data_IF_426791617472
#
_entry.id   IF_426791617472
#
_cell.length_a   1.000
_cell.length_b   1.000
_cell.length_c   1.000
_cell.angle_alpha   90.00
_cell.angle_beta   90.00
_cell.angle_gamma   90.00
#
_symmetry.space_group_name_H-M   'P 1'
#
loop_
_entity.id
_entity.type
_entity.pdbx_description
1 polymer ?
#
# COMPACT_ATOMS: atom_id res chain seq x y z
N UNK A 1 -30.99 8.20 -4.34
CA UNK A 1 -29.47 8.17 -4.60
C UNK A 1 -28.83 7.78 -3.53
N UNK A 2 -27.96 6.36 -3.30
CA UNK A 2 -27.49 6.55 -1.42
C UNK A 2 -26.59 7.24 -1.85
N UNK A 3 -26.41 7.77 -0.73
CA UNK A 3 -25.21 8.89 -0.36
C UNK A 3 -23.99 7.92 0.13
N UNK A 4 -23.17 7.98 -0.64
CA UNK A 4 -21.68 6.61 -0.39
C UNK A 4 -21.14 7.16 0.86
N UNK A 5 -21.12 6.82 1.98
CA UNK A 5 -19.98 7.29 3.31
C UNK A 5 -18.93 7.60 3.19
N UNK A 6 -18.28 8.33 3.52
CA UNK A 6 -16.54 8.63 3.54
C UNK A 6 -16.32 7.23 3.83
N UNK A 7 -15.45 6.66 2.79
CA UNK A 7 -14.36 5.85 3.41
C UNK A 7 -13.03 5.84 4.12
N UNK A 8 -13.02 5.31 4.91
CA UNK A 8 -11.49 4.98 5.80
C UNK A 8 -10.69 3.65 5.68
N UNK A 9 -9.42 4.23 4.50
CA UNK A 9 -8.62 2.53 4.15
C UNK A 9 -8.02 2.61 6.08
N UNK A 10 -8.41 1.38 6.93
CA UNK A 10 -7.66 1.48 8.00
C UNK A 10 -6.57 0.23 7.79
N UNK A 11 -5.81 0.08 6.37
CA UNK A 11 -4.60 -0.61 6.52
C UNK A 11 -4.41 -0.52 5.29
N UNK A 12 -3.28 0.34 4.61
CA UNK A 12 -2.78 0.74 3.88
C UNK A 12 -1.06 0.64 3.76
N UNK A 13 -0.57 0.63 2.35
CA UNK A 13 0.80 1.29 2.37
C UNK A 13 0.67 2.22 1.24
N UNK A 14 2.03 2.81 1.17
CA UNK A 14 2.28 3.57 -0.08
C UNK A 14 2.10 3.26 -0.72
N UNK A 15 2.28 4.21 -2.17
CA UNK A 15 2.17 3.65 -3.72
C UNK A 15 3.67 3.98 -3.97
N UNK A 16 3.85 3.25 -5.36
CA UNK A 16 5.29 3.06 -5.79
C UNK A 16 5.35 4.53 -6.58
N UNK A 17 6.76 4.76 -6.31
CA UNK A 17 7.00 6.55 -6.98
C UNK A 17 7.23 5.99 -8.50
N UNK A 18 7.40 4.58 -8.95
CA UNK A 18 7.52 4.39 -10.45
C UNK A 18 6.57 3.58 -10.77
N UNK A 19 6.45 4.29 -12.50
CA UNK A 19 5.91 2.74 -12.89
C UNK A 19 6.30 1.80 -13.42
N UNK A 20 5.14 0.57 -13.60
CA UNK A 20 5.82 -0.60 -13.68
C UNK A 20 5.76 -1.34 -15.48
N UNK A 21 6.68 -2.04 -15.70
CA UNK A 21 6.67 -2.98 -16.97
C UNK A 21 5.14 -3.93 -16.30
N UNK A 22 4.60 -4.28 -17.52
CA UNK A 22 3.64 -5.50 -18.17
C UNK A 22 3.68 -6.25 -16.87
N UNK A 23 4.79 -6.98 -16.94
CA UNK A 23 4.99 -7.89 -15.91
C UNK A 23 5.28 -8.13 -14.44
N UNK A 24 5.75 -6.69 -14.44
CA UNK A 24 6.33 -6.33 -12.64
C UNK A 24 4.93 -5.74 -12.12
N UNK A 25 3.96 -4.99 -12.81
CA UNK A 25 2.46 -5.00 -12.94
C UNK A 25 1.48 -5.96 -12.52
N UNK A 26 1.54 -6.80 -13.34
CA UNK A 26 0.94 -8.26 -13.61
C UNK A 26 1.43 -8.67 -12.21
N UNK A 27 2.52 -9.11 -11.29
CA UNK A 27 2.89 -9.55 -10.14
C UNK A 27 2.04 -8.80 -8.88
N UNK A 28 2.06 -7.76 -9.16
CA UNK A 28 1.32 -7.06 -7.86
C UNK A 28 -0.34 -7.23 -7.58
N UNK A 29 -1.30 -7.90 -8.85
CA UNK A 29 -2.33 -8.11 -8.56
C UNK A 29 -2.66 -9.38 -7.84
N UNK A 30 -1.92 -10.61 -7.57
CA UNK A 30 -1.79 -11.80 -6.43
C UNK A 30 -0.99 -11.65 -5.34
N UNK A 31 -1.34 -11.60 -4.13
CA UNK A 31 -0.46 -12.57 -3.47
C UNK A 31 -0.53 -13.53 -3.31
N UNK A 32 -0.77 -14.56 -4.05
CA UNK A 32 -0.31 -16.22 -4.54
C UNK A 32 1.33 -16.35 -4.42
N UNK A 33 1.28 -17.56 -3.75
CA UNK A 33 2.63 -18.16 -4.27
C UNK A 33 2.39 -19.00 -6.17
N UNK A 34 2.71 -18.79 -7.17
CA UNK A 34 2.37 -19.75 -8.14
C UNK A 34 1.97 -18.54 -9.49
N UNK A 35 2.29 -19.24 -10.71
CA UNK A 35 2.35 -18.91 -11.95
C UNK A 35 0.71 -19.22 -11.67
N UNK A 36 0.20 -17.97 -12.76
CA UNK A 36 -0.95 -17.82 -13.31
C UNK A 36 -1.34 -19.31 -13.68
N UNK A 37 -2.79 -19.69 -14.03
CA UNK A 37 -3.53 -21.61 -14.49
C UNK A 37 -2.78 -21.47 -15.87
N UNK A 38 -2.54 -22.00 -16.78
CA UNK A 38 -2.38 -22.62 -18.26
C UNK A 38 -2.95 -21.50 -18.67
N UNK A 39 -3.10 -20.62 -20.08
CA UNK A 39 -3.55 -19.84 -20.65
C UNK A 39 -4.27 -18.66 -20.39
N UNK A 40 -3.69 -18.22 -19.08
CA UNK A 40 -4.66 -17.39 -18.20
C UNK A 40 -3.23 -16.05 -17.72
N UNK A 41 -3.68 -14.97 -17.47
CA UNK A 41 -2.51 -14.08 -16.67
C UNK A 41 -3.51 -13.33 -15.19
N UNK A 42 -2.32 -13.20 -14.21
CA UNK A 42 -2.85 -12.55 -13.23
C UNK A 42 -4.18 -11.34 -13.54
N UNK A 43 -4.02 -11.02 -14.36
CA UNK A 43 -5.15 -10.06 -14.63
C UNK A 43 -6.69 -10.74 -14.85
N UNK A 44 -6.65 -11.93 -15.22
CA UNK A 44 -7.84 -12.72 -15.32
C UNK A 44 -7.97 -13.74 -13.43
N UNK A 45 -7.35 -12.70 -11.80
CA UNK A 45 -7.45 -12.84 -10.84
C UNK A 45 -8.76 -11.80 -10.76
N UNK A 46 -9.56 -12.02 -9.24
CA UNK A 46 -10.43 -10.98 -9.47
C UNK A 46 -10.14 -9.58 -8.88
N UNK A 47 -9.02 -9.54 -8.38
CA UNK A 47 -8.09 -8.54 -8.28
C UNK A 47 -7.86 -7.88 -9.70
N UNK A 48 -7.13 -8.53 -10.41
CA UNK A 48 -7.32 -7.69 -12.44
C UNK A 48 -8.39 -7.39 -12.85
N UNK A 49 -9.75 -8.41 -12.25
CA UNK A 49 -10.53 -7.73 -13.34
C UNK A 49 -11.31 -6.70 -12.42
N UNK A 50 -10.80 -6.24 -11.12
CA UNK A 50 -11.68 -5.36 -10.53
C UNK A 50 -10.34 -4.23 -10.91
N UNK A 51 -8.96 -4.08 -11.14
CA UNK A 51 -8.47 -3.20 -11.46
C UNK A 51 -9.08 -2.84 -13.03
N UNK A 52 -9.14 -3.81 -14.41
CA UNK A 52 -9.64 -3.67 -15.12
C UNK A 52 -11.28 -2.82 -15.31
N UNK A 53 -11.95 -3.01 -14.58
CA UNK A 53 -12.93 -2.45 -14.27
C UNK A 53 -13.16 -1.04 -13.96
N UNK A 54 -12.51 -0.66 -12.86
CA UNK A 54 -12.19 0.17 -12.19
C UNK A 54 -11.57 1.39 -12.40
N UNK A 55 -10.55 1.27 -12.75
CA UNK A 55 -8.91 2.02 -12.92
C UNK A 55 -9.53 2.93 -14.40
N UNK A 56 -9.23 2.27 -14.93
CA UNK A 56 -9.01 2.29 -16.48
C UNK A 56 -10.02 3.94 -16.86
N UNK A 57 -11.02 3.79 -16.39
CA UNK A 57 -12.30 4.95 -16.50
C UNK A 57 -11.71 5.80 -15.40
N UNK A 58 -10.94 6.35 -14.98
CA UNK A 58 -10.41 7.45 -13.92
C UNK A 58 -9.11 7.73 -15.18
N UNK A 59 -8.50 7.16 -15.97
CA UNK A 59 -7.53 7.60 -16.69
C UNK A 59 -8.18 7.85 -18.41
N UNK A 60 -9.51 7.69 -18.34
CA UNK A 60 -9.87 8.16 -19.83
C UNK A 60 -10.12 7.11 -20.71
N UNK A 61 -10.30 5.74 -20.06
CA UNK A 61 -10.25 4.69 -20.93
C UNK A 61 -11.42 4.02 -20.72
N UNK A 62 -11.59 3.16 -21.58
CA UNK A 62 -13.13 2.18 -21.33
C UNK A 62 -12.37 1.05 -20.42
N UNK A 63 -13.73 0.72 -19.77
CA UNK A 63 -13.73 -0.52 -18.65
C UNK A 63 -13.21 -1.59 -19.43
N UNK A 64 -12.46 -2.33 -18.86
CA UNK A 64 -11.69 -3.66 -19.28
C UNK A 64 -10.78 -3.44 -20.52
N UNK A 65 -10.24 -2.30 -21.04
CA UNK A 65 -9.35 -2.26 -22.34
C UNK A 65 -7.92 -2.99 -21.54
N UNK A 66 -7.33 -3.51 -22.69
CA UNK A 66 -6.63 -4.43 -22.94
C UNK A 66 -5.11 -3.65 -21.54
N UNK A 67 -4.48 -4.80 -20.90
CA UNK A 67 -3.42 -4.36 -19.75
C UNK A 67 -2.53 -3.47 -20.58
N UNK A 68 -2.13 -3.88 -21.64
CA UNK A 68 -1.10 -2.92 -22.12
C UNK A 68 -1.02 -1.72 -22.59
N UNK A 69 -2.60 -1.34 -22.82
CA UNK A 69 -3.02 -0.03 -23.11
C UNK A 69 -3.23 0.75 -21.85
N UNK A 70 -3.75 0.15 -20.99
CA UNK A 70 -4.08 0.71 -19.46
C UNK A 70 -2.57 0.79 -18.79
N UNK A 71 -1.50 0.54 -18.85
CA UNK A 71 -0.07 1.09 -18.78
C UNK A 71 0.96 2.16 -19.53
N UNK A 72 0.36 1.76 -20.89
CA UNK A 72 0.94 2.72 -22.21
C UNK A 72 0.38 3.85 -21.38
N UNK A 73 -0.97 4.06 -21.11
CA UNK A 73 -1.75 5.80 -20.66
C UNK A 73 -1.26 6.28 -18.92
N UNK A 74 -0.74 4.80 -18.37
CA UNK A 74 -0.24 5.57 -17.33
C UNK A 74 1.34 6.08 -17.18
N UNK A 75 1.34 5.36 -17.88
CA UNK A 75 3.17 6.15 -18.39
C UNK A 75 2.93 7.81 -19.28
N UNK A 76 1.42 7.18 -20.37
CA UNK A 76 1.80 9.01 -20.91
C UNK A 76 1.05 9.88 -19.69
N UNK A 77 0.94 9.75 -19.03
CA UNK A 77 -0.02 10.88 -17.73
C UNK A 77 1.56 11.16 -16.86
N UNK A 78 2.61 10.07 -16.84
CA UNK A 78 3.09 9.98 -15.53
C UNK A 78 2.57 9.86 -14.33
N UNK A 79 3.72 9.25 -13.52
CA UNK A 79 3.20 8.13 -11.95
C UNK A 79 2.38 9.16 -11.63
N UNK A 80 2.56 10.74 -11.21
CA UNK A 80 2.10 11.81 -9.93
C UNK A 80 0.71 11.89 -10.64
N UNK A 81 0.43 11.92 -11.67
CA UNK A 81 -0.76 12.13 -12.75
C UNK A 81 -1.53 10.71 -12.87
N UNK A 82 -1.39 9.59 -13.07
CA UNK A 82 -1.82 8.29 -12.57
C UNK A 82 -2.58 8.51 -11.37
N UNK A 83 -1.50 8.56 -9.83
CA UNK A 83 -1.66 8.27 -8.85
C UNK A 83 -2.79 9.28 -8.50
N UNK A 84 -2.88 10.85 -8.50
CA UNK A 84 -3.81 11.60 -7.98
C UNK A 84 -5.27 11.09 -8.70
N UNK A 85 -5.24 11.03 -9.78
CA UNK A 85 -6.33 10.30 -10.47
C UNK A 85 -7.20 9.02 -9.48
N UNK A 86 -6.10 7.92 -9.48
CA UNK A 86 -6.70 6.62 -8.95
C UNK A 86 -7.03 7.45 -7.62
N UNK A 87 -6.04 7.36 -6.35
CA UNK A 87 -6.25 8.17 -5.40
C UNK A 87 -7.77 8.57 -4.80
N UNK A 88 -7.93 9.80 -5.47
CA UNK A 88 -8.77 10.86 -5.75
C UNK A 88 -10.20 10.09 -6.15
N UNK A 89 -10.00 9.25 -7.27
CA UNK A 89 -11.39 8.38 -7.24
C UNK A 89 -11.58 7.26 -6.52
N UNK A 90 -11.19 6.59 -5.81
CA UNK A 90 -11.21 6.07 -4.75
C UNK A 90 -12.25 5.92 -3.77
N UNK A 91 -12.80 7.46 -3.61
CA UNK A 91 -13.55 7.61 -2.28
C UNK A 91 -12.88 7.62 -1.07
N UNK A 92 -11.90 7.47 -1.05
CA UNK A 92 -11.14 7.38 0.24
C UNK A 92 -10.77 8.53 0.83
N UNK A 93 -11.33 8.87 2.08
CA UNK A 93 -10.97 10.72 2.23
C UNK A 93 -10.10 10.15 3.84
N UNK A 94 -9.64 8.97 4.21
CA UNK A 94 -8.73 8.78 5.33
C UNK A 94 -7.92 7.64 5.27
N UNK A 95 -6.25 7.61 5.20
CA UNK A 95 -6.02 6.31 5.02
C UNK A 95 -4.87 5.92 5.78
N UNK A 96 -4.84 5.24 6.67
CA UNK A 96 -3.91 4.62 8.04
C UNK A 96 -2.70 3.88 7.48
N UNK A 97 -1.65 4.56 6.78
CA UNK A 97 -0.42 4.20 6.12
C UNK A 97 0.56 3.58 7.26
N UNK A 98 0.83 2.06 6.76
CA UNK A 98 1.97 1.57 7.75
C UNK A 98 3.06 1.90 6.60
N UNK A 99 4.09 3.00 6.92
CA UNK A 99 5.58 2.58 6.04
C UNK A 99 6.61 1.76 6.29
N UNK A 100 6.45 0.70 6.68
CA UNK A 100 6.93 -0.53 7.40
C UNK A 100 7.24 -0.76 6.10
N UNK A 101 6.73 -1.03 4.91
CA UNK A 101 6.97 -1.90 3.77
C UNK A 101 7.84 -1.57 3.14
N UNK A 102 9.32 -2.82 2.57
CA UNK A 102 10.74 -2.41 1.59
C UNK A 102 9.94 -1.83 0.62
N UNK A 103 10.74 -1.15 -0.18
CA UNK A 103 10.54 -0.56 -1.52
C UNK A 103 10.59 0.83 -1.77
N UNK A 104 10.50 1.55 -2.45
CA UNK A 104 10.13 2.54 -3.15
C UNK A 104 9.03 3.39 -3.28
N UNK A 105 8.05 3.20 -2.14
CA UNK A 105 6.79 4.11 -2.07
C UNK A 105 6.83 5.16 -0.89
N UNK A 106 5.70 5.77 -1.54
CA UNK A 106 5.40 6.74 -1.12
C UNK A 106 5.13 7.18 0.26
N UNK A 107 5.51 8.34 0.79
CA UNK A 107 5.33 8.19 2.85
C UNK A 107 3.60 8.60 2.93
N UNK A 108 3.49 8.87 4.22
CA UNK A 108 1.95 8.82 4.75
C UNK A 108 2.19 10.98 4.11
N UNK A 109 2.99 12.04 4.01
CA UNK A 109 2.65 13.05 3.91
C UNK A 109 2.56 13.09 1.63
N UNK A 110 3.13 12.28 1.42
CA UNK A 110 3.21 12.00 -0.03
C UNK A 110 1.89 11.90 -0.51
N UNK A 111 1.12 10.95 -0.17
CA UNK A 111 0.23 9.95 0.15
C UNK A 111 -1.44 11.13 -0.24
N UNK A 112 -0.84 11.70 1.01
CA UNK A 112 -2.36 12.56 1.47
C UNK A 112 -2.24 13.35 0.15
N UNK A 113 -1.22 14.36 -0.08
CA UNK A 113 -1.05 15.50 -0.92
C UNK A 113 -1.99 14.83 -2.45
N UNK A 114 -1.47 13.66 -3.08
CA UNK A 114 -1.79 12.94 -4.22
C UNK A 114 -2.98 12.61 -4.05
N UNK A 115 -3.19 11.90 -2.61
CA UNK A 115 -5.46 11.74 -2.42
C UNK A 115 -6.20 12.69 -2.20
N UNK A 116 -5.70 13.47 -1.92
CA UNK A 116 -6.12 15.18 -1.12
C UNK A 116 -7.17 14.24 -0.21
N UNK A 117 -6.69 13.80 0.41
CA UNK A 117 -7.15 13.05 1.54
C UNK A 117 -6.63 12.91 3.14
N UNK A 118 -6.64 12.65 4.83
CA UNK A 118 -5.97 12.52 5.31
C UNK A 118 -5.01 11.46 5.53
N UNK A 119 -4.10 11.49 5.95
CA UNK A 119 -2.63 10.11 6.22
C UNK A 119 -2.97 9.79 7.73
N UNK A 120 -2.46 9.08 8.00
CA UNK A 120 -2.29 8.67 9.98
C UNK A 120 -1.41 7.53 9.76
N UNK A 121 -0.42 7.47 10.53
CA UNK A 121 0.63 6.72 10.53
C UNK A 121 0.29 5.36 11.03
N UNK A 122 0.25 4.19 10.93
CA UNK A 122 0.38 2.98 11.45
C UNK A 122 1.93 2.75 11.94
N UNK A 123 2.84 2.21 12.95
CA UNK A 123 3.54 1.66 13.35
C UNK A 123 4.02 0.92 13.71
N UNK A 124 5.03 -0.21 12.54
CA UNK A 124 5.53 -1.66 12.33
C UNK A 124 5.99 -2.39 13.36
N UNK A 125 5.84 -3.19 15.00
CA UNK A 125 6.69 -3.22 15.52
C UNK A 125 7.99 -3.96 15.53
N UNK A 126 7.84 -4.70 14.34
CA UNK A 126 8.86 -5.61 14.03
C UNK A 126 10.28 -4.53 13.41
N UNK A 127 9.96 -3.59 12.85
CA UNK A 127 10.85 -2.35 12.27
C UNK A 127 11.20 -1.67 13.45
N UNK A 128 10.46 -1.09 14.61
CA UNK A 128 10.66 -0.32 15.88
C UNK A 128 11.75 -1.35 16.18
N UNK A 129 11.36 -2.35 16.60
CA UNK A 129 12.27 -3.42 17.31
C UNK A 129 13.47 -3.76 16.48
N UNK A 130 14.01 -3.93 15.36
CA UNK A 130 14.81 -3.70 14.64
C UNK A 130 16.04 -2.78 15.09
N UNK A 131 14.98 -1.63 14.40
CA UNK A 131 16.06 0.14 14.78
C UNK A 131 16.35 0.01 16.44
N UNK A 132 15.35 -0.33 17.37
CA UNK A 132 16.24 0.01 18.35
C UNK A 132 17.23 -1.21 18.62
N UNK A 133 17.15 -2.50 18.50
CA UNK A 133 17.70 -3.31 18.50
C UNK A 133 19.49 -3.05 17.98
N UNK A 134 19.37 -2.35 16.71
CA UNK A 134 20.99 -1.48 16.21
C UNK A 134 21.46 -0.46 17.49
N UNK A 135 20.54 -0.07 18.15
CA UNK A 135 21.48 0.89 19.26
C UNK A 135 21.54 0.59 20.48
N UNK A 136 21.01 -0.72 20.75
CA UNK A 136 20.78 -1.09 22.72
C UNK A 136 21.66 -2.13 23.18
N UNK A 137 23.07 -2.72 22.05
CA UNK A 137 23.94 -3.17 22.49
C UNK A 137 24.25 -4.50 23.70
N UNK A 138 22.75 -4.20 24.79
CA UNK A 138 22.39 -5.77 25.28
C UNK A 138 21.14 -5.43 25.38
N UNK A 139 20.56 -6.97 25.91
CA UNK A 139 19.34 -7.68 26.28
C UNK A 139 18.28 -6.56 27.05
N UNK A 140 18.63 -6.28 28.23
CA UNK A 140 18.26 -5.52 28.74
C UNK A 140 17.98 -4.20 28.01
N UNK A 141 18.93 -3.16 27.98
CA UNK A 141 18.75 -2.12 27.39
C UNK A 141 17.84 -2.24 25.76
N UNK A 142 17.52 -3.01 25.43
CA UNK A 142 17.16 -3.28 24.45
C UNK A 142 15.26 -3.51 24.96
N UNK A 143 15.04 -4.13 25.84
CA UNK A 143 13.86 -4.28 26.21
C UNK A 143 13.66 -3.01 26.77
N UNK A 144 14.33 -1.99 27.61
CA UNK A 144 14.20 -0.69 28.33
C UNK A 144 13.95 0.32 27.13
N UNK A 145 14.79 0.07 26.21
CA UNK A 145 14.72 1.24 25.33
C UNK A 145 13.53 1.00 24.08
N UNK A 146 13.13 -0.68 23.87
CA UNK A 146 12.18 -1.14 23.29
C UNK A 146 10.44 -0.07 23.68
N UNK A 147 10.27 -0.55 25.26
CA UNK A 147 9.60 -0.01 25.88
C UNK A 147 9.46 1.78 25.94
N UNK A 148 9.93 2.07 25.85
CA UNK A 148 9.97 3.61 25.81
C UNK A 148 10.15 4.48 24.01
N UNK A 149 10.59 3.59 23.32
CA UNK A 149 10.15 3.60 22.09
C UNK A 149 8.86 3.46 21.46
N UNK A 150 8.07 2.27 21.99
CA UNK A 150 6.65 2.22 21.75
C UNK A 150 5.68 3.00 22.42
N UNK A 151 6.21 3.93 24.04
CA UNK A 151 5.65 4.26 24.43
C UNK A 151 5.62 5.90 23.26
N UNK A 152 7.02 6.16 22.91
CA UNK A 152 7.27 7.53 22.13
C UNK A 152 6.39 7.32 20.56
N UNK A 153 6.29 6.26 20.40
CA UNK A 153 5.89 5.95 18.57
C UNK A 153 3.95 6.49 19.05
N UNK A 154 3.67 5.89 20.11
CA UNK A 154 1.89 6.18 20.24
C UNK A 154 1.67 7.39 20.54
N UNK A 155 2.70 8.26 20.36
CA UNK A 155 2.18 9.70 20.83
C UNK A 155 1.59 10.14 19.33
N UNK A 156 2.25 9.85 18.45
CA UNK A 156 1.93 9.98 17.02
C UNK A 156 0.71 9.28 16.37
N UNK A 157 1.44 7.71 16.24
CA UNK A 157 1.13 6.99 15.88
C UNK A 157 -0.85 6.65 16.19
N UNK A 158 -1.51 6.41 15.17
CA UNK A 158 -3.00 5.88 14.99
C UNK A 158 -3.25 4.37 15.84
N UNK A 159 -2.28 3.30 15.34
CA UNK A 159 -2.17 2.41 15.64
C UNK A 159 -1.16 1.60 15.22
N UNK A 160 -1.09 0.39 15.66
CA UNK A 160 0.53 -0.64 15.86
C UNK A 160 0.28 -1.68 14.69
N UNK A 161 0.84 -2.54 14.07
CA UNK A 161 0.68 -3.91 13.26
C UNK A 161 1.96 -4.52 13.48
N UNK A 162 1.56 -6.23 13.47
CA UNK A 162 2.78 -6.95 13.71
C UNK A 162 2.57 -8.04 12.48
N UNK A 163 3.59 -8.23 11.92
CA UNK A 163 3.59 -9.31 11.13
C UNK A 163 3.84 -10.89 11.92
N UNK A 164 4.04 -11.21 13.07
CA UNK A 164 4.24 -12.01 13.67
C UNK A 164 3.70 -13.34 13.52
N UNK A 165 2.55 -13.44 12.97
CA UNK A 165 1.13 -14.24 12.50
C UNK A 165 1.39 -15.03 10.95
N UNK A 166 2.20 -13.81 10.57
CA UNK A 166 2.73 -14.22 8.98
C UNK A 166 4.06 -14.90 8.90
N UNK A 167 4.88 -14.04 9.85
CA UNK A 167 6.68 -14.69 10.09
C UNK A 167 6.50 -16.40 10.92
N UNK A 168 5.86 -16.23 11.88
CA UNK A 168 5.53 -17.80 13.10
C UNK A 168 4.74 -18.19 13.21
N UNK A 169 3.71 -17.86 12.16
CA UNK A 169 1.98 -18.14 12.57
C UNK A 169 1.91 -18.04 13.90
N UNK A 170 0.19 -18.26 14.24
CA UNK A 170 0.04 -17.46 15.40
C UNK A 170 -0.71 -18.84 15.72
N UNK A 171 -0.15 -19.23 17.27
CA UNK A 171 -0.71 -20.13 18.22
C UNK A 171 -1.86 -20.05 18.71
#
# INVERSE_FOLDING_TARGET
MIETPSLVDQYCHGVLRTELGLGTFEAQLARTEGPPAPGTTLFDTQTGFAVRRWCPPLLGLEPHCPPARYLARRRELGVMEADRRLLRGSGITTYLVDAGLPGDLTGPTEMATAADADTREIVRLELLAEQVADTSGTVESFLANLAEAVHGAAANAVAFTSVAGVRHGLA
#
